data_IF_704903934211
#
_entry.id   IF_704903934211
#
_cell.length_a   1.000
_cell.length_b   1.000
_cell.length_c   1.000
_cell.angle_alpha   90.00
_cell.angle_beta   90.00
_cell.angle_gamma   90.00
#
_symmetry.space_group_name_H-M   'P 1'
#
loop_
_entity.id
_entity.type
_entity.pdbx_description
1 polymer ?
#
# COMPACT_ATOMS: atom_id res chain seq x y z
N UNK A 1 5.91 -27.18 4.11
CA UNK A 1 6.15 -27.21 2.81
C UNK A 1 5.44 -26.33 2.32
N UNK A 2 5.09 -25.45 1.11
CA UNK A 2 4.50 -24.50 0.10
C UNK A 2 4.29 -25.37 -1.16
N UNK A 3 3.29 -25.87 -1.80
CA UNK A 3 3.43 -26.18 -3.07
C UNK A 3 1.93 -25.10 -3.86
N UNK A 4 2.17 -23.96 -4.29
CA UNK A 4 1.25 -23.31 -4.91
C UNK A 4 0.83 -23.75 -5.92
N UNK A 5 -0.50 -23.93 -6.93
CA UNK A 5 -1.24 -24.43 -7.64
C UNK A 5 -1.26 -23.01 -8.59
N UNK A 6 -1.08 -21.68 -8.05
CA UNK A 6 -0.98 -20.08 -8.90
C UNK A 6 -0.15 -19.18 -8.41
N UNK A 7 -0.14 -18.54 -9.06
CA UNK A 7 0.71 -17.10 -9.06
C UNK A 7 0.22 -15.68 -8.31
N UNK A 8 -0.57 -16.12 -6.97
CA UNK A 8 -1.81 -15.18 -7.01
C UNK A 8 -1.90 -13.90 -6.10
N UNK A 9 -0.39 -14.34 -5.32
CA UNK A 9 0.26 -13.35 -3.79
C UNK A 9 1.70 -13.65 -3.77
N UNK A 10 2.16 -13.03 -2.60
CA UNK A 10 3.76 -13.15 -2.37
C UNK A 10 3.84 -14.24 -0.83
N UNK A 11 2.38 -14.49 -0.27
CA UNK A 11 2.22 -15.42 0.74
C UNK A 11 2.45 -16.84 0.91
N UNK A 12 3.33 -17.07 -0.46
CA UNK A 12 3.25 -18.43 -0.78
C UNK A 12 5.39 -18.68 0.25
N UNK A 13 5.70 -17.38 0.20
CA UNK A 13 6.69 -17.21 0.53
C UNK A 13 6.94 -16.51 1.88
N UNK A 14 6.39 -15.94 2.40
CA UNK A 14 5.72 -14.91 3.62
C UNK A 14 6.21 -15.18 5.02
N UNK A 15 6.94 -14.32 5.96
CA UNK A 15 6.92 -14.52 7.04
C UNK A 15 5.30 -14.28 7.71
N UNK A 16 4.69 -14.72 8.29
CA UNK A 16 3.51 -14.58 8.68
C UNK A 16 2.21 -14.64 7.65
N UNK A 17 1.45 -14.84 8.39
CA UNK A 17 -0.22 -15.04 7.63
C UNK A 17 -1.38 -13.70 7.80
N UNK A 18 -1.18 -13.29 6.89
CA UNK A 18 -2.39 -12.09 6.58
C UNK A 18 -4.28 -12.48 6.98
N UNK A 19 -4.51 -12.44 8.01
CA UNK A 19 -5.89 -12.69 8.53
C UNK A 19 -6.75 -12.11 9.43
N UNK A 20 -8.15 -12.09 8.82
CA UNK A 20 -9.35 -11.10 9.87
C UNK A 20 -9.14 -11.79 11.34
N UNK A 21 -8.72 -11.21 12.18
CA UNK A 21 -9.29 -11.78 13.56
C UNK A 21 -9.68 -10.82 14.41
N UNK A 22 -10.89 -11.02 15.11
CA UNK A 22 -11.66 -10.03 15.81
C UNK A 22 -11.49 -8.80 14.86
N UNK A 23 -12.41 -9.01 13.47
CA UNK A 23 -12.54 -7.43 12.97
C UNK A 23 -11.59 -6.67 12.50
N UNK A 24 -10.00 -6.75 12.81
CA UNK A 24 -9.10 -6.50 12.55
C UNK A 24 -8.37 -6.99 11.46
N UNK A 25 -8.20 -6.49 10.29
CA UNK A 25 -6.59 -7.40 9.11
C UNK A 25 -5.17 -7.55 10.02
N UNK A 26 -4.87 -8.57 10.59
CA UNK A 26 -3.57 -8.43 10.97
C UNK A 26 -2.66 -9.87 10.28
N UNK A 27 -1.24 -9.08 10.70
CA UNK A 27 -0.05 -10.52 10.05
C UNK A 27 0.19 -11.41 11.44
N UNK A 28 -0.61 -12.48 11.34
CA UNK A 28 0.07 -13.37 12.54
C UNK A 28 1.08 -13.78 11.81
N UNK A 29 1.79 -13.72 12.95
CA UNK A 29 2.96 -14.75 12.83
C UNK A 29 3.13 -16.28 12.53
N UNK A 30 3.33 -16.92 11.33
CA UNK A 30 3.95 -17.99 10.86
C UNK A 30 4.89 -18.12 10.55
N UNK A 31 5.57 -19.70 10.72
CA UNK A 31 6.49 -19.73 9.96
C UNK A 31 7.51 -20.14 8.59
N UNK A 32 7.75 -19.45 7.81
CA UNK A 32 8.30 -19.58 6.69
C UNK A 32 7.90 -21.24 6.12
N UNK A 33 7.55 -21.60 4.92
CA UNK A 33 8.02 -23.00 4.71
C UNK A 33 9.22 -22.94 4.66
N UNK A 34 9.73 -24.54 5.11
CA UNK A 34 11.06 -24.62 4.48
C UNK A 34 12.01 -25.38 3.01
N UNK A 35 10.05 -25.72 2.59
CA UNK A 35 10.42 -26.14 1.17
C UNK A 35 9.31 -25.64 0.42
N UNK A 36 9.55 -24.47 -0.62
CA UNK A 36 8.70 -24.67 -1.72
C UNK A 36 8.62 -25.24 -3.35
N UNK A 37 8.20 -25.69 -3.91
CA UNK A 37 7.83 -26.35 -4.90
C UNK A 37 6.43 -25.85 -5.50
N UNK A 38 7.40 -24.91 -6.50
CA UNK A 38 6.23 -24.33 -7.94
C UNK A 38 6.73 -24.88 -9.32
N UNK A 39 5.81 -26.11 -9.95
CA UNK A 39 5.48 -26.30 -10.67
C UNK A 39 5.29 -25.06 -11.78
N UNK A 40 5.79 -25.00 -12.80
CA UNK A 40 5.77 -24.09 -13.73
C UNK A 40 4.42 -23.90 -14.21
N UNK A 41 4.82 -25.96 -14.69
CA UNK A 41 3.38 -26.01 -15.94
C UNK A 41 1.76 -25.69 -14.98
N UNK A 42 2.13 -26.09 -13.68
CA UNK A 42 1.09 -26.17 -12.68
C UNK A 42 0.47 -24.74 -13.24
N UNK A 43 1.97 -23.41 -12.75
CA UNK A 43 1.12 -22.22 -12.48
C UNK A 43 0.63 -21.37 -13.80
N UNK A 44 1.30 -22.06 -14.63
CA UNK A 44 0.65 -21.65 -16.06
C UNK A 44 -0.67 -21.72 -16.70
N UNK A 45 -0.95 -22.73 -16.16
CA UNK A 45 -2.55 -23.46 -16.29
C UNK A 45 -3.50 -22.62 -15.23
N UNK A 46 -3.23 -22.15 -14.51
CA UNK A 46 -4.21 -21.50 -13.45
C UNK A 46 -4.83 -20.24 -13.81
N UNK A 47 -6.30 -20.01 -13.56
CA UNK A 47 -7.18 -19.22 -13.88
C UNK A 47 -6.11 -17.73 -14.22
N UNK A 48 -6.57 -17.35 -15.73
CA UNK A 48 -5.56 -15.95 -15.48
C UNK A 48 -5.96 -14.68 -15.03
N UNK A 49 -7.10 -14.58 -13.82
CA UNK A 49 -7.51 -13.66 -13.00
C UNK A 49 -6.69 -14.30 -11.47
N UNK A 50 -6.23 -15.24 -11.02
CA UNK A 50 -5.35 -15.39 -9.88
C UNK A 50 -3.46 -14.65 -10.67
N UNK A 51 -3.16 -14.80 -11.95
CA UNK A 51 -2.65 -14.47 -12.56
C UNK A 51 -2.45 -13.03 -12.69
N UNK A 52 -3.42 -11.99 -13.14
CA UNK A 52 -3.66 -11.01 -12.89
C UNK A 52 -3.48 -10.26 -11.39
N UNK A 53 -4.14 -10.76 -10.15
CA UNK A 53 -3.63 -10.68 -9.16
C UNK A 53 -2.39 -10.70 -8.40
N UNK A 54 -1.62 -11.37 -8.38
CA UNK A 54 -0.35 -11.81 -8.50
C UNK A 54 0.76 -10.38 -9.09
N UNK A 55 0.28 -10.32 -10.57
CA UNK A 55 1.00 -9.22 -11.18
C UNK A 55 0.80 -7.89 -10.56
N UNK A 56 -0.73 -7.65 -10.05
CA UNK A 56 -0.89 -6.51 -9.11
C UNK A 56 -0.01 -6.14 -7.97
N UNK A 57 -0.35 -7.49 -6.91
CA UNK A 57 0.43 -7.51 -6.06
C UNK A 57 1.95 -7.65 -5.79
N UNK A 58 2.49 -8.20 -6.77
CA UNK A 58 4.14 -7.65 -7.33
C UNK A 58 4.56 -5.90 -7.77
N UNK A 59 3.14 -5.65 -8.34
CA UNK A 59 3.34 -4.21 -9.50
C UNK A 59 3.37 -3.57 -7.57
N UNK A 60 2.62 -3.51 -7.14
CA UNK A 60 2.66 -3.19 -5.34
C UNK A 60 3.73 -2.54 -5.05
N UNK A 61 4.44 -3.35 -5.25
CA UNK A 61 6.12 -3.12 -4.42
C UNK A 61 6.85 -1.66 -5.07
N UNK A 62 6.50 -1.42 -6.34
CA UNK A 62 6.65 0.17 -6.71
C UNK A 62 6.02 1.33 -5.82
N UNK A 63 5.17 1.49 -5.32
CA UNK A 63 4.62 2.66 -4.46
C UNK A 63 4.69 2.06 -3.24
N UNK A 64 5.09 0.79 -2.62
CA UNK A 64 5.41 0.32 -1.34
C UNK A 64 6.85 0.92 -0.79
N UNK A 65 7.47 0.66 -2.19
CA UNK A 65 8.91 0.70 -2.26
C UNK A 65 9.38 2.81 -1.68
N UNK A 66 8.42 3.27 -2.26
CA UNK A 66 8.04 4.53 -2.38
C UNK A 66 8.07 5.25 -0.89
N UNK A 67 7.01 4.64 -0.20
CA UNK A 67 6.37 4.72 0.95
C UNK A 67 7.61 4.20 2.18
N UNK A 68 8.77 3.07 1.84
CA UNK A 68 9.64 3.23 2.58
C UNK A 68 11.03 4.20 2.49
N UNK A 69 11.04 4.82 1.32
CA UNK A 69 11.66 5.78 0.97
C UNK A 69 11.27 6.73 1.61
N UNK A 70 10.03 7.66 1.86
CA UNK A 70 9.65 8.60 2.62
C UNK A 70 9.93 7.96 3.89
N UNK A 71 9.83 7.04 4.73
CA UNK A 71 10.47 6.68 5.56
C UNK A 71 11.49 7.30 6.02
N UNK A 72 12.14 6.88 5.33
CA UNK A 72 13.77 6.95 5.29
C UNK A 72 14.22 8.61 5.35
N UNK A 73 13.89 8.91 4.36
CA UNK A 73 13.95 10.64 3.87
C UNK A 73 13.59 11.28 5.00
N UNK A 74 12.66 10.64 6.24
CA UNK A 74 12.19 11.03 7.33
C UNK A 74 13.46 10.71 8.33
N UNK A 75 14.07 10.08 8.26
CA UNK A 75 14.79 9.63 9.65
C UNK A 75 14.12 8.94 10.66
N UNK A 76 12.91 7.94 10.04
CA UNK A 76 12.04 7.59 11.14
C UNK A 76 12.26 5.33 10.96
N UNK A 77 12.23 5.45 9.79
CA UNK A 77 12.54 3.83 9.50
C UNK A 77 14.04 3.91 8.86
N UNK A 78 14.85 3.44 8.36
CA UNK A 78 15.85 3.55 7.39
C UNK A 78 15.86 2.48 6.94
N UNK A 79 15.88 1.84 5.45
CA UNK A 79 16.29 1.33 4.59
C UNK A 79 16.77 0.34 4.84
N UNK A 80 16.60 -0.71 4.45
CA UNK A 80 17.50 -2.03 4.99
C UNK A 80 18.04 -2.34 3.39
N UNK A 81 19.30 -2.54 2.79
CA UNK A 81 19.91 -2.41 1.67
C UNK A 81 20.01 -4.07 1.28
N UNK A 82 20.28 -4.33 2.03
CA UNK A 82 20.27 -5.93 2.24
C UNK A 82 19.13 -6.47 1.92
N UNK A 83 17.67 -6.21 2.50
CA UNK A 83 16.47 -6.33 2.54
C UNK A 83 15.44 -5.54 0.86
N UNK A 84 16.19 -4.31 0.85
CA UNK A 84 15.72 -3.90 -0.38
C UNK A 84 16.00 -4.36 -1.81
N UNK A 85 17.31 -4.68 -2.01
CA UNK A 85 18.03 -5.36 -3.12
C UNK A 85 17.12 -6.79 -3.81
N UNK A 86 16.53 -7.68 -2.78
CA UNK A 86 15.61 -8.80 -2.95
C UNK A 86 14.28 -8.57 -3.59
N UNK A 87 13.89 -7.30 -3.25
CA UNK A 87 12.82 -6.88 -4.00
C UNK A 87 13.08 -5.88 -5.54
N UNK A 88 13.41 -5.07 -4.97
CA UNK A 88 13.72 -3.32 -5.40
C UNK A 88 14.50 -3.66 -6.56
N UNK A 89 15.52 -4.50 -6.71
CA UNK A 89 16.83 -4.09 -8.06
C UNK A 89 16.19 -5.33 -9.01
N UNK A 90 15.49 -6.00 -8.91
CA UNK A 90 14.94 -6.69 -9.86
C UNK A 90 13.57 -6.60 -10.33
N UNK A 91 12.54 -5.80 -9.83
CA UNK A 91 11.53 -5.76 -9.78
C UNK A 91 10.66 -5.24 -11.31
N UNK A 92 11.36 -3.96 -11.90
CA UNK A 92 11.06 -3.63 -13.26
C UNK A 92 11.55 -5.12 -14.37
N UNK A 93 12.30 -5.75 -14.06
CA UNK A 93 12.28 -6.65 -14.90
C UNK A 93 11.12 -7.36 -14.85
N UNK A 94 11.12 -7.91 -13.70
CA UNK A 94 9.82 -9.23 -13.29
C UNK A 94 8.47 -8.52 -13.92
N UNK A 95 8.48 -7.01 -13.48
CA UNK A 95 7.25 -6.11 -14.68
C UNK A 95 6.73 -6.24 -16.17
N UNK A 96 8.05 -6.26 -15.83
CA UNK A 96 8.34 -6.37 -17.94
C UNK A 96 8.62 -7.32 -18.76
N UNK A 97 8.48 -8.45 -17.92
CA UNK A 97 8.30 -9.86 -18.51
C UNK A 97 6.83 -9.60 -18.75
N UNK A 98 5.95 -9.11 -19.20
CA UNK A 98 4.22 -9.03 -19.09
C UNK A 98 3.60 -9.76 -18.61
N UNK A 99 3.36 -11.39 -19.64
CA UNK A 99 2.73 -12.38 -19.08
C UNK A 99 3.46 -13.66 -18.62
N UNK A 100 4.96 -13.57 -18.65
CA UNK A 100 5.34 -14.53 -17.80
C UNK A 100 5.53 -14.61 -16.25
N UNK A 101 4.37 -16.00 -15.97
CA UNK A 101 4.20 -16.52 -15.07
C UNK A 101 5.12 -16.90 -13.93
N UNK A 102 6.41 -17.15 -14.79
CA UNK A 102 7.63 -17.82 -14.03
C UNK A 102 8.38 -16.33 -13.72
N UNK A 103 8.63 -15.15 -14.38
CA UNK A 103 9.37 -14.21 -13.61
C UNK A 103 8.23 -13.60 -12.79
N UNK A 104 6.87 -13.57 -12.91
CA UNK A 104 6.08 -12.85 -11.56
C UNK A 104 6.20 -13.42 -10.41
N UNK A 105 5.70 -14.78 -10.38
CA UNK A 105 6.33 -15.82 -9.25
C UNK A 105 7.45 -15.75 -8.74
N UNK A 106 8.40 -15.87 -9.33
CA UNK A 106 9.73 -15.35 -9.02
C UNK A 106 10.12 -13.43 -8.20
N UNK A 107 9.09 -12.58 -8.89
CA UNK A 107 9.02 -11.62 -7.98
C UNK A 107 8.02 -11.70 -6.98
N UNK A 108 7.27 -12.91 -6.58
CA UNK A 108 6.66 -13.00 -5.57
C UNK A 108 7.45 -14.04 -4.77
N UNK A 109 8.02 -14.58 -4.92
CA UNK A 109 9.21 -15.60 -3.88
C UNK A 109 9.67 -14.58 -2.73
N UNK A 110 10.61 -13.56 -4.04
CA UNK A 110 11.93 -12.74 -3.31
C UNK A 110 10.99 -11.75 -2.40
N UNK A 111 9.64 -11.10 -2.77
CA UNK A 111 9.12 -10.08 -1.97
C UNK A 111 8.66 -11.21 -0.10
N UNK A 112 8.49 -12.32 -0.69
CA UNK A 112 8.11 -13.14 0.79
C UNK A 112 9.46 -13.52 1.13
N UNK A 113 10.40 -13.83 0.78
CA UNK A 113 12.07 -13.64 1.38
C UNK A 113 12.50 -12.57 1.75
N UNK A 114 11.95 -11.20 1.43
CA UNK A 114 12.31 -9.95 2.11
C UNK A 114 11.40 -10.32 3.22
N UNK A 115 10.30 -10.51 3.45
CA UNK A 115 9.63 -9.94 4.55
C UNK A 115 10.44 -11.47 5.70
N UNK A 116 10.84 -12.40 5.40
CA UNK A 116 11.14 -13.12 6.21
C UNK A 116 12.61 -12.84 6.80
N UNK A 117 13.67 -12.09 5.93
CA UNK A 117 14.76 -11.23 6.08
C UNK A 117 14.79 -9.85 7.29
N UNK A 118 13.64 -9.40 7.00
CA UNK A 118 13.01 -8.14 7.57
C UNK A 118 12.44 -8.73 8.98
N UNK A 119 11.53 -9.79 9.19
CA UNK A 119 10.52 -9.86 10.06
C UNK A 119 9.58 -8.85 9.97
N UNK A 120 9.45 -8.21 9.00
CA UNK A 120 7.92 -7.19 8.89
C UNK A 120 7.91 -7.12 7.64
N UNK A 121 6.25 -7.04 7.39
CA UNK A 121 5.46 -6.94 5.78
C UNK A 121 6.23 -5.11 5.27
N UNK A 122 6.87 -4.39 5.99
CA UNK A 122 7.49 -3.30 5.06
C UNK A 122 8.02 -3.09 3.90
N UNK A 123 8.75 -4.69 3.20
CA UNK A 123 9.40 -4.65 1.92
C UNK A 123 8.51 -4.83 0.96
N UNK A 124 7.13 -5.17 1.56
CA UNK A 124 5.97 -6.01 0.41
C UNK A 124 4.72 -4.85 0.92
N UNK A 125 4.81 -4.07 1.37
CA UNK A 125 3.10 -3.52 1.76
C UNK A 125 3.44 -2.06 2.33
N UNK A 126 3.20 -1.23 1.78
CA UNK A 126 2.73 0.59 2.07
C UNK A 126 0.90 0.67 2.16
N UNK A 127 0.88 1.80 1.98
CA UNK A 127 -0.70 2.58 2.13
C UNK A 127 -1.65 1.31 0.85
N UNK A 128 -0.92 1.07 -0.34
CA UNK A 128 -1.67 0.30 -1.59
C UNK A 128 -2.22 -1.03 -0.50
N UNK A 129 -1.39 -1.61 0.63
CA UNK A 129 -1.91 -2.54 0.35
C UNK A 129 -3.25 -2.33 1.87
N UNK A 130 -2.74 -0.92 2.88
CA UNK A 130 -3.93 -0.52 3.84
C UNK A 130 -5.19 -0.19 3.44
N UNK A 131 -5.01 0.51 1.86
CA UNK A 131 -6.28 0.66 1.22
C UNK A 131 -7.05 -0.88 1.01
N UNK A 132 -6.21 -1.84 0.95
CA UNK A 132 -7.11 -3.39 0.74
C UNK A 132 -7.70 -3.92 2.04
N UNK A 133 -7.10 -3.55 3.02
CA UNK A 133 -7.54 -4.40 4.20
C UNK A 133 -8.74 -3.27 4.55
N UNK A 134 -8.87 -1.58 4.39
CA UNK A 134 -9.88 -1.50 4.62
C UNK A 134 -11.30 -2.26 4.05
N UNK A 135 -11.00 -2.26 2.84
CA UNK A 135 -11.95 -3.30 1.67
C UNK A 135 -12.00 -4.28 2.08
N UNK A 136 -11.36 -5.34 2.56
CA UNK A 136 -11.43 -6.74 3.29
C UNK A 136 -12.35 -6.83 4.58
N UNK A 137 -12.03 -5.60 5.25
CA UNK A 137 -12.39 -5.51 6.42
C UNK A 137 -14.23 -5.24 6.31
N UNK A 138 -14.41 -4.10 5.07
CA UNK A 138 -15.69 -3.80 5.03
C UNK A 138 -16.58 -5.25 3.88
N UNK A 139 -15.80 -6.49 3.99
CA UNK A 139 -16.35 -7.51 3.64
C UNK A 139 -16.75 -7.11 1.86
N UNK A 140 -16.01 -6.01 0.83
CA UNK A 140 -15.99 -5.67 -0.40
C UNK A 140 -16.35 -7.25 -0.99
N UNK A 141 -17.49 -7.55 -1.71
CA UNK A 141 -18.13 -8.07 -2.92
C UNK A 141 -18.27 -7.38 -4.42
N UNK A 142 -18.20 -8.08 -5.34
CA UNK A 142 -18.20 -7.82 -6.66
C UNK A 142 -19.02 -8.81 -7.63
N UNK A 143 -20.07 -8.88 -8.12
CA UNK A 143 -20.90 -9.77 -8.92
C UNK A 143 -21.11 -11.17 -7.75
N UNK A 144 -21.32 -10.87 -6.41
CA UNK A 144 -21.80 -11.95 -5.31
C UNK A 144 -20.13 -11.98 -5.37
N UNK A 145 -19.21 -12.39 -5.51
CA UNK A 145 -17.89 -13.23 -4.74
C UNK A 145 -17.30 -11.96 -4.21
N UNK A 146 -16.03 -12.27 -3.15
CA UNK A 146 -15.40 -11.60 -2.36
C UNK A 146 -14.41 -10.85 -3.47
N UNK A 147 -14.13 -9.47 -3.48
CA UNK A 147 -12.89 -9.38 -4.04
C UNK A 147 -11.82 -9.74 -3.77
N UNK A 148 -11.01 -10.31 -4.91
CA UNK A 148 -9.58 -10.59 -5.23
C UNK A 148 -8.40 -9.62 -3.89
N UNK A 149 -7.47 -10.12 -3.64
CA UNK A 149 -6.64 -9.30 -2.68
C UNK A 149 -5.40 -8.36 -3.23
N UNK A 150 -5.49 -9.50 -4.53
CA UNK A 150 -4.19 -7.89 -5.83
C UNK A 150 -4.99 -6.96 -6.11
N UNK A 151 -6.54 -7.55 -6.69
CA UNK A 151 -7.26 -6.49 -7.36
C UNK A 151 -7.11 -5.02 -6.52
N UNK A 152 -7.93 -5.74 -4.87
CA UNK A 152 -8.08 -4.48 -3.96
C UNK A 152 -6.33 -3.53 -4.21
N UNK A 153 -5.33 -4.31 -3.73
CA UNK A 153 -3.80 -3.82 -4.18
C UNK A 153 -3.62 -3.09 -4.99
N UNK A 154 -3.96 -3.48 -6.51
CA UNK A 154 -3.95 -2.95 -7.60
C UNK A 154 -4.85 -1.50 -7.53
N UNK A 155 -5.94 -1.51 -7.53
CA UNK A 155 -6.61 0.26 -7.04
C UNK A 155 -5.73 1.06 -6.00
N UNK A 156 -5.84 0.59 -5.19
CA UNK A 156 -4.89 0.66 -3.58
C UNK A 156 -3.52 1.06 -4.12
N UNK A 157 -2.83 0.65 -5.62
CA UNK A 157 -1.22 0.80 -5.90
C UNK A 157 -1.94 2.23 -6.90
N UNK A 158 -3.03 2.36 -7.66
CA UNK A 158 -3.32 3.19 -8.51
C UNK A 158 -3.45 4.56 -7.56
N UNK A 159 -3.88 4.31 -6.69
CA UNK A 159 -4.31 5.47 -5.58
C UNK A 159 -3.19 6.34 -5.03
N UNK A 160 -1.99 5.26 -4.69
CA UNK A 160 -0.74 5.26 -4.01
C UNK A 160 -0.06 6.36 -5.19
N UNK A 161 0.41 6.35 -6.45
CA UNK A 161 0.56 6.84 -7.51
C UNK A 161 0.37 8.11 -7.65
N UNK A 162 -0.91 8.31 -7.67
CA UNK A 162 -1.74 9.20 -8.39
C UNK A 162 -1.37 10.10 -6.87
N UNK A 163 -1.60 9.80 -5.42
CA UNK A 163 -1.54 10.96 -4.57
C UNK A 163 -0.17 11.54 -4.01
N UNK A 164 0.99 10.49 -4.50
CA UNK A 164 2.33 10.97 -4.12
C UNK A 164 2.61 11.65 -5.51
N UNK A 165 1.88 11.55 -7.00
CA UNK A 165 2.12 12.34 -7.62
C UNK A 165 1.64 13.96 -7.57
N UNK A 166 0.45 13.70 -7.13
CA UNK A 166 -0.22 15.01 -7.06
C UNK A 166 0.32 15.62 -6.15
N UNK A 167 0.77 15.15 -4.93
CA UNK A 167 1.52 15.99 -3.49
C UNK A 167 2.76 16.55 -4.33
N UNK A 168 3.91 15.83 -4.93
CA UNK A 168 5.27 16.22 -5.18
C UNK A 168 5.33 16.65 -6.16
N UNK A 169 4.34 16.68 -7.38
CA UNK A 169 4.03 17.98 -8.50
C UNK A 169 4.50 19.37 -8.39
N UNK A 170 3.33 19.46 -6.70
CA UNK A 170 4.04 21.20 -5.90
C UNK A 170 5.41 21.63 -5.70
N UNK A 171 5.57 22.63 -5.92
CA UNK A 171 7.06 22.94 -5.01
C UNK A 171 6.84 23.29 -3.69
N UNK A 172 7.34 23.34 -2.64
CA UNK A 172 7.24 23.51 -1.45
C UNK A 172 6.75 24.84 -1.01
N UNK A 173 6.63 25.85 -1.55
CA UNK A 173 5.75 27.11 -1.31
C UNK A 173 4.43 26.60 -1.65
N UNK A 174 4.22 25.69 -2.79
CA UNK A 174 2.98 25.31 -3.19
C UNK A 174 2.28 24.53 -1.95
N UNK A 175 3.13 23.64 -1.56
CA UNK A 175 2.38 22.98 -0.54
C UNK A 175 2.36 23.53 0.18
N UNK A 176 3.03 24.73 1.29
CA UNK A 176 2.69 25.25 2.22
C UNK A 176 1.70 26.00 2.07
N UNK A 177 1.61 26.55 0.74
CA UNK A 177 0.47 27.29 0.42
C UNK A 177 -1.04 26.65 0.80
N UNK A 178 -1.15 25.14 0.94
CA UNK A 178 -2.14 24.70 0.74
C UNK A 178 -2.81 23.45 1.81
N UNK A 179 -1.62 23.61 2.49
CA UNK A 179 -1.26 23.08 3.91
C UNK A 179 -2.41 23.60 5.14
N UNK A 180 -3.50 22.71 5.55
CA UNK A 180 -3.91 22.95 6.69
C UNK A 180 -3.54 22.98 8.10
N UNK A 181 -3.42 23.42 8.97
CA UNK A 181 -3.05 23.44 10.13
C UNK A 181 -3.93 22.01 11.02
N UNK A 182 -2.82 21.78 11.77
CA UNK A 182 -2.91 20.10 12.53
C UNK A 182 -4.28 20.36 13.34
N UNK A 183 -4.92 19.53 13.41
CA UNK A 183 -6.39 19.52 14.13
C UNK A 183 -6.05 19.10 15.62
N UNK A 184 -6.78 19.47 16.62
CA UNK A 184 -6.75 19.31 18.16
C UNK A 184 -6.66 17.82 18.33
N UNK A 185 -6.58 17.22 19.41
CA UNK A 185 -6.53 15.87 19.78
C UNK A 185 -8.39 15.65 20.20
N UNK A 186 -9.29 16.59 19.80
CA UNK A 186 -10.55 16.59 20.57
C UNK A 186 -11.15 16.23 19.04
N UNK A 187 -10.96 17.28 18.12
CA UNK A 187 -11.01 17.11 16.58
C UNK A 187 -10.38 15.35 15.84
N UNK A 188 -9.41 15.24 16.26
CA UNK A 188 -8.96 14.14 15.88
C UNK A 188 -9.63 13.02 16.08
N UNK A 189 -10.31 12.88 17.77
CA UNK A 189 -10.87 11.85 17.95
C UNK A 189 -12.57 11.72 17.31
N UNK A 190 -13.02 12.99 17.08
CA UNK A 190 -14.11 13.23 16.13
C UNK A 190 -13.87 12.72 15.10
N UNK A 191 -12.77 12.51 14.05
CA UNK A 191 -12.42 12.35 12.58
C UNK A 191 -12.21 10.71 12.69
N UNK A 192 -11.56 10.25 13.86
CA UNK A 192 -11.08 8.65 14.36
C UNK A 192 -12.52 7.58 14.09
N UNK A 193 -13.60 8.40 14.72
CA UNK A 193 -15.06 7.98 15.27
C UNK A 193 -15.58 7.95 13.73
N UNK A 194 -15.88 9.25 13.16
CA UNK A 194 -16.67 8.69 11.52
C UNK A 194 -16.41 8.31 10.93
N UNK A 195 -14.32 7.77 10.81
CA UNK A 195 -14.08 6.99 10.02
C UNK A 195 -13.85 5.78 9.92
N UNK A 196 -14.29 5.76 11.51
CA UNK A 196 -14.66 3.99 12.06
C UNK A 196 -16.02 3.86 12.14
N UNK A 197 -17.34 4.66 11.88
CA UNK A 197 -18.27 4.34 12.29
C UNK A 197 -18.66 2.87 11.46
N UNK A 198 -18.17 2.50 10.57
CA UNK A 198 -18.59 0.59 10.16
C UNK A 198 -18.96 0.32 11.03
N UNK A 199 -17.71 0.46 11.86
CA UNK A 199 -17.39 -0.94 13.15
C UNK A 199 -17.11 -2.21 12.69
N UNK A 200 -16.41 -2.01 11.47
CA UNK A 200 -15.41 -3.70 11.19
C UNK A 200 -14.12 -3.31 11.23
N UNK A 201 -13.32 -2.26 11.89
CA UNK A 201 -12.49 -2.48 11.87
C UNK A 201 -11.59 -2.70 13.29
N UNK A 202 -12.19 -3.41 14.10
CA UNK A 202 -12.27 -3.80 15.62
C UNK A 202 -12.12 -3.17 16.28
N UNK A 203 -11.90 -3.50 17.70
CA UNK A 203 -11.78 -2.63 18.98
C UNK A 203 -10.48 -1.41 18.81
N UNK A 204 -9.51 -2.08 18.27
CA UNK A 204 -7.91 -1.25 18.75
C UNK A 204 -7.68 -0.45 17.68
N UNK A 205 -8.46 -0.38 16.21
CA UNK A 205 -8.39 1.27 15.20
C UNK A 205 -8.08 2.19 15.84
N UNK A 206 -9.33 2.24 16.72
CA UNK A 206 -9.28 3.97 17.29
C UNK A 206 -7.90 4.10 18.28
N UNK A 207 -7.20 2.84 19.18
CA UNK A 207 -6.17 3.04 19.96
C UNK A 207 -4.63 3.59 19.05
N UNK A 208 -4.61 2.27 17.78
CA UNK A 208 -3.79 2.55 16.60
C UNK A 208 -3.80 4.14 16.29
N UNK A 209 -4.65 4.64 16.17
CA UNK A 209 -4.48 6.37 14.99
C UNK A 209 -3.95 7.06 16.24
N UNK A 210 -4.75 6.70 17.34
CA UNK A 210 -4.43 7.96 18.88
C UNK A 210 -2.97 7.63 18.65
N UNK A 211 -2.91 6.34 19.04
CA UNK A 211 -0.84 6.18 19.47
C UNK A 211 -0.06 7.50 18.49
N UNK A 212 -0.03 7.21 17.58
CA UNK A 212 0.41 7.77 16.61
C UNK A 212 0.55 9.96 16.40
N UNK A 213 -1.12 9.85 16.74
CA UNK A 213 -1.10 11.37 16.82
C UNK A 213 -0.34 12.28 17.54
N UNK A 214 0.71 13.25 16.95
CA UNK A 214 1.12 14.28 17.14
C UNK A 214 0.49 15.53 17.52
N UNK A 215 0.63 15.71 18.51
CA UNK A 215 0.38 17.23 19.11
C UNK A 215 1.43 17.90 19.59
N UNK A 216 1.36 19.53 19.62
CA UNK A 216 1.94 20.19 20.55
C UNK A 216 2.87 20.78 19.55
N UNK A 217 4.35 20.48 20.20
CA UNK A 217 5.32 20.88 19.37
C UNK A 217 5.82 19.52 18.31
N UNK A 218 5.35 18.38 18.79
CA UNK A 218 6.07 17.42 17.92
C UNK A 218 5.25 16.82 16.69
N UNK A 219 3.88 17.83 16.45
CA UNK A 219 3.53 18.20 14.83
C UNK A 219 4.29 19.27 14.46
N UNK A 220 4.50 20.10 14.87
CA UNK A 220 5.27 21.02 14.58
C UNK A 220 6.79 20.36 14.06
N UNK A 221 7.20 20.41 14.99
CA UNK A 221 8.88 19.86 14.10
C UNK A 221 8.41 18.80 13.22
N UNK A 222 7.59 18.09 13.79
CA UNK A 222 7.60 16.96 11.92
C UNK A 222 7.09 17.79 10.85
N UNK A 223 6.52 18.86 10.88
CA UNK A 223 5.65 19.48 9.60
C UNK A 223 7.07 20.55 9.34
N UNK A 224 7.67 20.96 10.22
CA UNK A 224 8.90 21.31 9.69
C UNK A 224 9.81 20.73 9.16
N UNK A 225 10.06 19.54 9.85
CA UNK A 225 11.01 18.32 9.24
C UNK A 225 10.41 17.86 7.54
N UNK A 226 9.29 17.66 7.62
CA UNK A 226 8.68 17.36 5.89
C UNK A 226 8.58 18.56 5.25
N UNK A 227 8.43 19.67 5.25
CA UNK A 227 9.06 20.38 4.60
C UNK A 227 10.23 20.88 4.01
N UNK A 228 11.35 20.74 5.29
CA UNK A 228 13.18 20.69 4.73
C UNK A 228 13.26 19.97 4.04
N UNK A 229 12.77 18.48 3.91
CA UNK A 229 12.72 17.67 3.13
C UNK A 229 12.14 17.56 1.84
N UNK A 230 10.90 18.48 1.47
CA UNK A 230 10.28 18.26 0.54
C UNK A 230 10.48 18.00 -0.95
N UNK A 231 12.05 18.72 -1.37
CA UNK A 231 12.27 18.52 -2.35
C UNK A 231 13.10 17.02 -2.63
N UNK A 232 13.74 16.78 -1.51
CA UNK A 232 14.59 15.52 -1.19
C UNK A 232 13.67 14.49 -1.59
N UNK A 233 12.10 14.45 -0.93
CA UNK A 233 11.56 13.47 -1.05
C UNK A 233 10.85 13.36 -2.40
N UNK A 234 10.13 14.73 -3.25
CA UNK A 234 10.08 14.46 -4.32
C UNK A 234 11.33 14.02 -5.29
N UNK A 235 12.50 14.42 -5.07
CA UNK A 235 13.62 13.66 -5.83
C UNK A 235 13.46 12.12 -6.00
N UNK A 236 13.41 11.83 -4.46
CA UNK A 236 13.48 10.20 -4.48
C UNK A 236 12.63 9.37 -4.55
N UNK A 237 11.27 10.04 -4.39
CA UNK A 237 9.94 9.50 -4.97
C UNK A 237 10.03 9.29 -6.49
N UNK A 238 10.12 10.26 -7.17
CA UNK A 238 9.85 10.25 -8.72
C UNK A 238 11.23 9.30 -9.38
N UNK A 239 11.88 9.42 -8.64
CA UNK A 239 13.21 8.12 -8.99
C UNK A 239 12.95 6.49 -8.50
N UNK A 240 11.88 6.24 -7.37
CA UNK A 240 11.33 5.25 -7.23
C UNK A 240 10.20 4.87 -8.24
N UNK A 241 9.09 6.01 -8.11
CA UNK A 241 8.00 5.75 -9.03
C UNK A 241 7.87 5.40 -10.69
N UNK A 242 6.81 4.73 -10.86
CA UNK A 242 6.50 4.90 -12.05
C UNK A 242 5.66 5.52 -12.99
N UNK A 243 5.65 6.71 -14.01
CA UNK A 243 4.41 7.52 -13.71
C UNK A 243 2.95 7.12 -13.46
N UNK A 244 1.67 7.51 -12.97
CA UNK A 244 0.70 6.90 -13.33
C UNK A 244 0.43 6.31 -14.70
N UNK A 245 0.57 7.47 -15.57
CA UNK A 245 -0.27 6.61 -17.17
C UNK A 245 0.59 5.69 -17.81
N UNK A 246 1.98 5.34 -17.36
CA UNK A 246 2.84 4.22 -17.52
C UNK A 246 2.51 3.25 -15.98
N UNK A 247 2.39 3.30 -15.26
CA UNK A 247 2.02 2.45 -14.17
C UNK A 247 0.37 1.73 -14.44
N UNK A 248 -0.05 2.34 -14.79
CA UNK A 248 -1.36 2.29 -15.34
C UNK A 248 -1.43 1.11 -17.11
N UNK A 249 -0.87 1.37 -17.43
CA UNK A 249 -0.40 0.80 -18.97
C UNK A 249 0.40 -0.51 -18.80
N UNK A 250 1.49 -1.18 -17.75
CA UNK A 250 1.13 -1.77 -16.93
C UNK A 250 0.30 -3.18 -16.31
N UNK A 251 -0.52 -2.29 -15.52
CA UNK A 251 -2.11 -3.36 -14.94
C UNK A 251 -2.43 -3.61 -15.60
N UNK A 252 -2.94 -2.63 -17.03
CA UNK A 252 -3.98 -2.97 -18.10
C UNK A 252 -3.72 -4.38 -18.85
N UNK A 253 -2.12 -3.97 -19.12
CA UNK A 253 -1.53 -5.42 -19.93
C UNK A 253 -2.01 -6.44 -19.38
N UNK A 254 -1.24 -6.59 -18.15
CA UNK A 254 -1.18 -7.58 -17.32
C UNK A 254 -2.82 -8.11 -17.42
N UNK A 255 -4.17 -7.75 -17.10
CA UNK A 255 -5.73 -7.41 -17.24
C UNK A 255 -5.65 -7.29 -15.85
N UNK A 256 -5.34 -6.12 -15.00
CA UNK A 256 -6.02 -5.62 -13.69
C UNK A 256 -7.17 -4.84 -13.97
N UNK A 257 -7.54 -4.94 -12.96
CA UNK A 257 -8.93 -3.35 -13.00
C UNK A 257 -7.79 -2.48 -12.52
N UNK A 258 -8.70 -1.42 -13.49
CA UNK A 258 -8.06 0.03 -13.34
C UNK A 258 -9.14 1.02 -12.52
N UNK A 259 -10.17 1.41 -12.60
CA UNK A 259 -11.46 1.85 -11.97
C UNK A 259 -11.55 1.14 -10.51
N UNK A 260 -12.09 1.88 -9.52
CA UNK A 260 -12.72 1.48 -8.07
C UNK A 260 -14.03 0.69 -8.77
N UNK A 261 -15.00 1.50 -9.50
CA UNK A 261 -16.05 1.01 -9.99
C UNK A 261 -15.80 -0.88 -10.83
N UNK A 262 -15.06 -1.06 -11.49
CA UNK A 262 -14.45 -2.15 -11.89
C UNK A 262 -14.13 -2.82 -10.69
N UNK A 263 -14.14 -3.13 -9.25
CA UNK A 263 -13.43 -3.73 -7.59
C UNK A 263 -15.08 -3.67 -7.18
N UNK A 264 -16.44 -3.45 -7.65
CA UNK A 264 -17.81 -2.52 -7.16
C UNK A 264 -17.25 -1.71 -5.74
N UNK A 265 -16.40 -0.73 -6.18
CA UNK A 265 -16.54 0.23 -5.23
C UNK A 265 -16.69 1.70 -5.69
N UNK A 266 -17.88 2.23 -5.26
CA UNK A 266 -18.70 3.65 -5.33
C UNK A 266 -16.91 4.67 -4.70
N UNK A 267 -17.24 5.84 -5.49
CA UNK A 267 -16.62 7.10 -5.36
C UNK A 267 -16.19 7.38 -3.87
N UNK A 268 -17.09 7.19 -3.07
CA UNK A 268 -17.21 7.39 -1.44
C UNK A 268 -16.45 6.49 -1.20
N UNK A 269 -16.90 5.28 -1.14
CA UNK A 269 -16.15 3.75 -0.70
C UNK A 269 -14.92 4.15 -0.82
N UNK A 270 -14.50 4.69 -1.77
CA UNK A 270 -13.43 4.24 -2.01
C UNK A 270 -12.23 5.57 -1.82
N UNK A 271 -12.97 7.04 -1.56
CA UNK A 271 -12.29 8.31 -0.84
C UNK A 271 -12.18 7.90 0.69
N UNK A 272 -13.19 7.22 1.14
CA UNK A 272 -13.73 6.70 2.46
C UNK A 272 -12.30 5.64 2.64
N UNK A 273 -11.85 4.65 2.02
CA UNK A 273 -11.25 3.65 2.26
C UNK A 273 -9.59 4.68 2.32
N UNK A 274 -9.50 5.33 1.73
CA UNK A 274 -8.21 6.00 1.71
C UNK A 274 -7.93 6.62 2.78
N UNK A 275 -8.89 7.43 3.65
CA UNK A 275 -8.85 8.26 4.52
C UNK A 275 -8.96 6.99 5.82
N UNK A 276 -9.68 6.26 5.45
CA UNK A 276 -9.75 4.85 6.63
C UNK A 276 -8.43 4.19 6.75
N UNK A 277 -7.65 3.77 5.64
CA UNK A 277 -6.64 3.22 5.51
C UNK A 277 -4.99 4.20 6.43
N UNK A 278 -5.57 5.16 7.16
CA UNK A 278 -4.42 5.75 7.75
C UNK A 278 -4.77 5.22 9.17
N UNK A 279 -5.55 4.78 9.39
CA UNK A 279 -6.22 4.21 11.01
C UNK A 279 -5.72 3.25 11.38
N UNK A 280 -5.64 2.11 10.48
CA UNK A 280 -5.60 0.63 10.84
C UNK A 280 -4.07 0.28 11.23
N UNK A 281 -2.87 0.93 10.98
CA UNK A 281 -1.53 0.07 11.33
C UNK A 281 -0.92 1.66 12.17
N UNK A 282 0.00 1.44 12.42
CA UNK A 282 1.35 1.86 13.30
C UNK A 282 1.82 2.60 11.88
N UNK A 283 2.55 1.54 11.19
CA UNK A 283 3.33 1.73 10.16
C UNK A 283 3.07 3.09 9.54
N UNK A 284 4.04 4.24 9.16
CA UNK A 284 4.06 5.07 8.46
C UNK A 284 4.35 5.26 7.08
N UNK A 285 3.25 5.76 6.34
CA UNK A 285 2.82 6.10 4.72
C UNK A 285 2.80 7.33 4.37
N UNK A 286 2.55 7.22 2.71
CA UNK A 286 2.18 7.92 2.32
C UNK A 286 1.29 9.06 2.90
N UNK A 287 -0.08 8.23 3.33
CA UNK A 287 -0.70 8.80 4.32
C UNK A 287 -1.01 9.60 5.37
N UNK A 288 -0.03 9.30 6.06
CA UNK A 288 0.79 10.00 7.25
C UNK A 288 1.62 11.16 7.23
N UNK A 289 2.54 11.31 6.10
CA UNK A 289 2.85 12.29 5.47
C UNK A 289 2.18 13.50 4.94
N UNK A 290 1.14 13.07 4.61
CA UNK A 290 -0.02 13.78 3.41
C UNK A 290 -1.11 14.63 4.95
N UNK A 291 -1.15 13.45 5.90
CA UNK A 291 -2.30 13.84 6.92
C UNK A 291 -1.26 14.49 7.69
N UNK A 292 0.25 14.81 8.41
CA UNK A 292 0.36 15.58 9.01
C UNK A 292 1.27 16.65 8.39
N UNK A 293 0.98 17.07 6.94
CA UNK A 293 1.55 18.15 6.29
C UNK A 293 -0.07 18.65 6.30
N UNK A 294 -0.92 18.34 6.56
CA UNK A 294 -2.28 19.01 5.86
C UNK A 294 -2.52 19.09 4.55
N UNK A 295 -2.54 18.12 3.91
CA UNK A 295 -2.85 17.86 2.30
C UNK A 295 -3.37 16.73 2.14
N UNK A 296 -3.48 15.63 2.89
CA UNK A 296 -4.41 14.48 2.78
C UNK A 296 -5.44 14.67 2.17
N UNK A 297 -6.70 15.32 2.75
CA UNK A 297 -8.38 15.38 2.71
C UNK A 297 -8.57 16.14 1.43
N UNK A 298 -8.01 17.25 1.09
CA UNK A 298 -7.79 17.75 0.04
C UNK A 298 -7.48 17.53 -1.17
N UNK A 299 -6.39 16.57 -1.13
CA UNK A 299 -5.80 16.08 -2.16
C UNK A 299 -6.66 14.43 -2.45
N UNK A 300 -7.83 13.96 -1.50
CA UNK A 300 -8.43 12.65 -1.44
C UNK A 300 -9.55 13.72 -2.38
N UNK A 301 -10.06 14.21 -2.38
CA UNK A 301 -11.54 15.00 -2.13
C UNK A 301 -11.30 14.97 -4.03
N UNK A 302 -10.25 15.41 -4.21
CA UNK A 302 -10.19 15.60 -6.03
C UNK A 302 -9.65 14.06 -6.57
N UNK A 303 -9.54 13.48 -6.10
CA UNK A 303 -8.41 11.90 -6.27
C UNK A 303 -9.87 11.22 -7.20
N UNK A 304 -8.87 11.35 -8.36
CA UNK A 304 -10.05 9.98 -9.25
C UNK A 304 -8.86 9.58 -9.76
N UNK A 305 -9.42 8.59 -10.52
CA UNK A 305 -8.98 7.28 -11.10
C UNK A 305 -9.42 6.94 -12.60
N UNK A 306 -9.27 7.97 -13.13
CA UNK A 306 -9.27 7.89 -14.60
C UNK A 306 -8.33 7.17 -15.59
#
# INVERSE_FOLDING_TARGET
MCVPTAPSVDGYTSFGAALTQDGLKRTLPCPAPYVLVADTEVLTHAPRELFSSGYADLAAKIPGGADWVIVDTLGLEPIRPDVWVLVQKDLRKWLSSGNDVTSIFMGLAATGYSMQLYRDSRPASGAEHLFSHIWEMENLTFRGEAVSHGFKVCIGSLASVKLMETAFHWSVEEALKRAVPPPTRTERKKQVARLLARGCYGTEAAEIALAKFLEGDAVTERRKLIFNRWDLLRERIFKQLIPYGEFKSLLKNAGCPLTPAEIGLTDEQFKHGILAAQLIRKRYTILDLLYEAGLLEQIVEKLELD
#
